data_IF_795272754325
#
_entry.id   IF_795272754325
#
_cell.length_a   1.000
_cell.length_b   1.000
_cell.length_c   1.000
_cell.angle_alpha   90.00
_cell.angle_beta   90.00
_cell.angle_gamma   90.00
#
_symmetry.space_group_name_H-M   'P 1'
#
loop_
_entity.id
_entity.type
_entity.pdbx_description
1 polymer ?
#
# COMPACT_ATOMS: atom_id res chain seq x y z
N UNK A 1 -13.91 -1.39 -2.49
CA UNK A 1 -14.27 -0.77 -0.69
C UNK A 1 -15.39 -1.26 -0.39
N UNK A 2 -16.57 -1.05 -0.88
CA UNK A 2 -17.98 -1.85 -0.61
C UNK A 2 -17.73 -3.48 0.61
N UNK A 3 -17.25 -4.15 0.04
CA UNK A 3 -16.88 -5.40 0.93
C UNK A 3 -15.84 -5.24 2.27
N UNK A 4 -15.00 -4.38 1.90
CA UNK A 4 -13.98 -3.98 3.32
C UNK A 4 -14.94 -3.01 4.14
N UNK A 5 -15.82 -2.02 4.09
CA UNK A 5 -16.63 -1.40 4.66
C UNK A 5 -17.56 -2.37 5.55
N UNK A 6 -18.03 -3.23 4.62
CA UNK A 6 -19.12 -4.39 4.97
C UNK A 6 -18.75 -5.38 6.06
N UNK A 7 -17.42 -5.40 6.29
CA UNK A 7 -16.34 -5.97 7.46
C UNK A 7 -15.76 -7.12 6.79
N UNK A 8 -15.68 -7.71 5.00
CA UNK A 8 -14.80 -8.03 4.79
C UNK A 8 -13.50 -8.09 4.96
N UNK A 9 -13.06 -8.75 6.03
CA UNK A 9 -11.48 -8.31 6.45
C UNK A 9 -10.13 -9.12 5.95
N UNK A 10 -10.87 -10.55 5.32
CA UNK A 10 -10.02 -11.79 4.80
C UNK A 10 -10.31 -12.04 3.29
N UNK A 11 -9.18 -11.56 3.03
CA UNK A 11 -8.88 -12.31 1.52
C UNK A 11 -7.72 -13.06 1.10
N UNK A 12 -7.47 -13.29 -0.21
CA UNK A 12 -6.98 -14.71 -0.44
C UNK A 12 -5.82 -14.28 -1.45
N UNK A 13 -5.45 -12.54 -1.43
CA UNK A 13 -4.19 -12.38 -2.23
C UNK A 13 -3.15 -12.12 -1.78
N UNK A 14 -1.81 -12.74 -2.03
CA UNK A 14 -0.91 -12.64 -1.28
C UNK A 14 0.33 -11.63 -1.81
N UNK A 15 0.95 -10.77 -0.66
CA UNK A 15 1.78 -9.91 -1.13
C UNK A 15 2.47 -10.58 -2.14
N UNK A 16 3.20 -11.23 -2.25
CA UNK A 16 3.44 -11.90 -3.52
C UNK A 16 2.94 -11.99 -4.58
N UNK A 17 2.22 -12.14 -4.50
CA UNK A 17 0.84 -11.79 -6.12
C UNK A 17 0.58 -10.59 -6.23
N UNK A 18 0.23 -9.83 -5.68
CA UNK A 18 0.10 -8.44 -5.69
C UNK A 18 0.99 -7.49 -6.28
N UNK A 19 2.00 -8.34 -5.87
CA UNK A 19 3.72 -7.52 -6.13
C UNK A 19 3.64 -7.52 -7.84
N UNK A 20 2.89 -8.44 -8.32
CA UNK A 20 3.12 -8.84 -9.45
C UNK A 20 2.57 -8.54 -10.71
N UNK A 21 1.78 -7.17 -10.11
CA UNK A 21 0.74 -6.19 -10.47
C UNK A 21 0.96 -4.25 -10.43
N UNK A 22 2.04 -4.53 -9.81
CA UNK A 22 2.64 -3.15 -9.53
C UNK A 22 3.86 -2.87 -8.74
N UNK A 23 4.79 -1.84 -8.49
CA UNK A 23 5.53 -1.07 -7.58
C UNK A 23 5.50 -0.33 -6.98
N UNK A 24 4.08 0.39 -6.94
CA UNK A 24 3.47 1.31 -6.31
C UNK A 24 2.07 1.23 -5.57
N UNK A 25 1.71 1.26 -4.78
CA UNK A 25 0.40 1.26 -4.17
C UNK A 25 0.05 1.11 -2.56
N UNK A 26 -1.37 1.20 -2.34
CA UNK A 26 -1.71 1.46 -0.81
C UNK A 26 -2.76 0.32 -0.69
N UNK A 27 -2.68 0.03 0.51
CA UNK A 27 -4.13 -0.87 1.15
C UNK A 27 -3.97 -1.33 2.66
N UNK A 28 -4.43 -3.05 3.00
CA UNK A 28 -4.13 -3.31 4.29
C UNK A 28 -4.05 -4.67 4.21
N UNK A 29 -3.96 -5.30 5.70
CA UNK A 29 -3.57 -6.55 5.65
C UNK A 29 -4.78 -7.41 6.30
N UNK A 30 -4.96 -8.66 6.13
CA UNK A 30 -6.06 -9.35 6.77
C UNK A 30 -6.01 -9.09 7.77
N UNK A 31 -7.24 -9.07 8.67
CA UNK A 31 -8.15 -8.72 10.14
C UNK A 31 -7.66 -7.02 10.74
N UNK A 32 -7.13 -6.58 9.55
CA UNK A 32 -7.05 -4.85 9.03
C UNK A 32 -5.74 -4.79 10.27
N UNK A 33 -4.39 -5.66 10.27
CA UNK A 33 -3.45 -5.84 10.82
C UNK A 33 -2.51 -4.14 10.30
N UNK A 34 -2.98 -3.47 10.40
CA UNK A 34 -1.72 -2.31 9.33
C UNK A 34 -2.42 -2.01 8.30
N UNK A 35 -1.57 -1.04 8.03
CA UNK A 35 -2.30 -0.01 6.41
C UNK A 35 -0.42 -0.80 5.54
N UNK A 36 -0.54 -0.89 4.19
CA UNK A 36 0.19 -1.49 3.22
C UNK A 36 0.44 -0.39 2.57
N UNK A 37 2.04 -0.26 2.24
CA UNK A 37 3.06 1.16 1.48
C UNK A 37 3.31 -0.11 0.41
N UNK A 38 2.86 -0.22 -0.75
CA UNK A 38 4.06 -0.30 -1.56
C UNK A 38 5.06 0.03 -2.43
N UNK A 39 5.91 0.58 -2.68
CA UNK A 39 7.11 1.33 -3.04
C UNK A 39 8.27 1.08 -3.53
N UNK A 40 8.73 1.48 -5.30
CA UNK A 40 9.52 0.81 -6.04
C UNK A 40 9.45 -0.95 -5.58
N UNK A 41 8.50 -1.57 -5.79
CA UNK A 41 8.04 -3.28 -5.57
C UNK A 41 8.87 -3.49 -4.33
N UNK A 42 8.64 -3.01 -3.08
CA UNK A 42 8.59 -3.16 -1.88
C UNK A 42 7.66 -3.15 -1.42
N UNK A 43 6.73 -4.07 -0.58
CA UNK A 43 5.64 -3.82 0.00
C UNK A 43 6.10 -4.01 1.48
N UNK A 44 5.69 -3.15 2.83
CA UNK A 44 5.99 -2.16 3.95
C UNK A 44 4.22 -2.50 4.72
N UNK A 45 4.30 -2.45 5.84
CA UNK A 45 3.49 -2.84 7.19
C UNK A 45 3.70 -1.85 8.02
N UNK A 46 2.88 -0.87 7.94
CA UNK A 46 2.36 0.04 8.90
C UNK A 46 1.63 -0.21 9.90
N UNK A 47 2.38 -0.05 11.24
CA UNK A 47 1.40 -0.33 12.59
C UNK A 47 0.49 0.74 13.17
N UNK A 48 0.02 0.30 14.04
CA UNK A 48 -0.28 1.40 15.06
C UNK A 48 0.02 1.61 16.12
N UNK A 49 1.23 1.06 16.34
CA UNK A 49 2.54 1.26 17.21
C UNK A 49 3.34 2.24 16.91
N UNK A 50 3.74 2.80 15.45
CA UNK A 50 4.74 3.16 14.49
C UNK A 50 5.39 2.72 14.39
N UNK A 51 5.22 1.03 14.16
CA UNK A 51 6.43 0.25 13.63
C UNK A 51 6.63 0.06 11.99
N UNK A 52 7.38 0.39 10.99
CA UNK A 52 7.41 0.17 10.02
C UNK A 52 8.61 -1.11 9.61
N UNK A 53 7.93 -2.39 8.96
CA UNK A 53 8.17 -3.23 8.92
C UNK A 53 8.33 -4.01 7.17
N UNK A 54 9.01 -4.94 6.79
CA UNK A 54 8.63 -5.04 5.48
C UNK A 54 8.03 -6.45 5.70
N UNK A 55 6.92 -6.32 4.92
CA UNK A 55 5.54 -7.30 4.85
C UNK A 55 6.55 -8.78 4.38
N UNK A 56 5.90 -9.42 5.20
CA UNK A 56 6.01 -10.91 4.15
C UNK A 56 5.92 -11.50 3.15
N UNK A 57 5.62 -12.49 1.86
CA UNK A 57 5.54 -12.25 0.81
C UNK A 57 4.76 -13.02 0.70
N UNK A 58 4.30 -13.88 2.03
CA UNK A 58 3.35 -15.13 2.34
C UNK A 58 1.98 -14.23 2.97
N UNK A 59 2.11 -12.80 3.32
CA UNK A 59 1.07 -12.16 3.71
C UNK A 59 -0.31 -11.77 2.74
N UNK A 60 -1.49 -11.83 4.11
CA UNK A 60 -2.68 -11.42 2.76
C UNK A 60 -3.13 -10.50 2.97
N UNK A 61 -3.73 -9.96 1.58
CA UNK A 61 -4.01 -8.45 1.94
C UNK A 61 -5.99 -9.06 1.30
N UNK A 62 -7.46 -8.24 2.19
CA UNK A 62 -8.63 -8.20 1.87
C UNK A 62 -8.86 -7.08 0.73
N UNK A 63 -7.95 -6.26 0.53
CA UNK A 63 -7.89 -4.73 -0.22
C UNK A 63 -6.44 -4.54 -0.29
N UNK A 64 -6.42 -4.09 -1.66
CA UNK A 64 -5.01 -2.96 -2.46
C UNK A 64 -5.18 -2.78 -3.74
N UNK A 65 -4.50 -1.62 -3.95
CA UNK A 65 -4.58 -1.00 -5.24
C UNK A 65 -3.37 -0.64 -5.66
N UNK A 66 -2.72 -1.26 -6.11
CA UNK A 66 -0.99 -1.40 -7.15
C UNK A 66 -1.19 -0.78 -8.28
N UNK A 67 -0.21 -0.09 -9.05
CA UNK A 67 0.16 -0.13 -10.24
C UNK A 67 1.66 0.15 -10.66
N UNK A 68 1.77 -0.15 -12.11
CA UNK A 68 3.33 0.31 -12.32
C UNK A 68 3.25 2.08 -12.69
N UNK A 69 4.36 2.60 -11.62
CA UNK A 69 4.13 3.89 -11.60
C UNK A 69 5.25 4.23 -12.47
N UNK A 70 4.51 4.91 -13.12
CA UNK A 70 5.46 6.16 -14.42
C UNK A 70 5.58 7.59 -14.34
N UNK A 71 6.10 8.60 -13.60
CA UNK A 71 5.90 9.28 -12.80
C UNK A 71 5.88 10.42 -14.72
N UNK A 72 4.00 11.22 -14.65
CA UNK A 72 3.84 11.58 -15.68
C UNK A 72 4.41 13.43 -15.59
N UNK A 73 4.67 13.37 -14.53
CA UNK A 73 5.21 14.35 -13.96
C UNK A 73 6.09 14.89 -12.63
N UNK A 74 7.03 15.51 -12.76
CA UNK A 74 8.37 15.57 -11.49
C UNK A 74 8.30 17.33 -11.13
N UNK A 75 8.18 17.34 -9.77
CA UNK A 75 8.31 18.86 -9.24
C UNK A 75 8.56 19.35 -8.49
N UNK A 76 9.99 19.92 -8.26
CA UNK A 76 10.84 20.16 -7.25
C UNK A 76 10.42 21.19 -6.13
N UNK A 77 10.93 20.46 -4.52
CA UNK A 77 9.94 21.12 -3.82
C UNK A 77 11.43 22.02 -3.18
N UNK A 78 11.26 23.28 -3.25
CA UNK A 78 12.77 23.72 -3.37
C UNK A 78 12.48 24.80 -2.01
N UNK A 79 11.28 24.74 -1.43
CA UNK A 79 10.61 25.80 -0.28
C UNK A 79 9.27 25.33 0.27
N UNK A 80 9.01 25.01 1.78
CA UNK A 80 7.79 24.90 2.14
C UNK A 80 6.43 25.91 2.20
N UNK A 81 5.84 25.17 0.91
CA UNK A 81 4.62 25.73 1.32
C UNK A 81 3.77 26.11 0.06
N UNK A 82 4.59 26.55 -1.53
CA UNK A 82 4.13 27.05 -2.61
C UNK A 82 2.94 26.08 -3.13
N UNK A 83 2.73 25.01 -2.91
CA UNK A 83 1.91 23.64 -3.48
C UNK A 83 0.65 23.93 -3.19
N UNK A 84 0.10 24.63 -2.29
CA UNK A 84 -1.08 24.38 -2.13
C UNK A 84 -1.59 26.30 -2.53
N UNK A 85 -1.66 26.64 -4.20
CA UNK A 85 -2.45 27.44 -4.66
C UNK A 85 -3.23 27.05 -5.97
#
# INVERSE_FOLDING_TARGET
>A
MGALLDGVYEGNVTVRELLRHGDFGLGTFNRLDGEMLVLDGVCYQLRADGSAALADLDELTPFAAVTWFHPDRTIDGERPGEWCK
#
